data_IF_343418814990
#
_entry.id   IF_343418814990
#
_cell.length_a   1.000
_cell.length_b   1.000
_cell.length_c   1.000
_cell.angle_alpha   90.00
_cell.angle_beta   90.00
_cell.angle_gamma   90.00
#
_symmetry.space_group_name_H-M   'P 1'
#
loop_
_entity.id
_entity.type
_entity.pdbx_description
1 polymer ?
#
# COMPACT_ATOMS: atom_id res chain seq x y z
N UNK A 1 -10.44 -5.19 12.04
CA UNK A 1 -9.39 -3.67 11.97
C UNK A 1 -8.45 -3.10 11.03
N UNK A 2 -8.48 -1.97 11.13
CA UNK A 2 -7.42 -1.29 9.87
C UNK A 2 -6.10 -0.97 10.09
N UNK A 3 -5.68 -1.32 9.58
CA UNK A 3 -3.82 -1.27 9.98
C UNK A 3 -2.93 -0.06 9.17
N UNK A 4 -2.52 0.76 9.62
CA UNK A 4 -1.80 2.17 8.86
C UNK A 4 -0.54 1.93 8.70
N UNK A 5 0.25 1.50 7.42
CA UNK A 5 2.03 1.96 6.98
C UNK A 5 2.21 3.66 6.61
N UNK A 6 2.67 4.16 6.75
CA UNK A 6 3.06 5.36 6.70
C UNK A 6 4.49 5.05 6.13
N UNK A 7 4.66 5.51 4.75
CA UNK A 7 5.82 5.05 3.65
C UNK A 7 6.19 6.42 3.02
N UNK A 8 6.09 7.75 3.40
CA UNK A 8 6.57 8.73 3.15
C UNK A 8 7.83 8.94 3.76
N UNK A 9 8.66 9.30 2.38
CA UNK A 9 10.25 9.46 2.53
C UNK A 9 11.17 8.12 1.99
N UNK A 10 9.87 7.76 1.91
CA UNK A 10 10.97 6.42 1.21
C UNK A 10 10.98 6.00 -0.17
N UNK A 11 11.60 5.38 -0.55
CA UNK A 11 12.44 5.04 -2.24
C UNK A 11 12.26 4.50 -2.45
N UNK A 12 11.68 3.65 -3.89
CA UNK A 12 11.94 2.62 -4.69
C UNK A 12 12.84 1.67 -4.38
N UNK A 13 12.97 0.54 -3.97
CA UNK A 13 12.04 -0.56 -3.86
C UNK A 13 11.69 -1.03 -2.56
N UNK A 14 12.09 0.09 -1.34
CA UNK A 14 11.63 -0.17 -0.06
C UNK A 14 10.18 -0.05 -0.33
N UNK A 15 9.42 1.68 -0.69
CA UNK A 15 8.02 1.05 -0.44
C UNK A 15 7.09 -0.11 -1.16
N UNK A 16 7.91 -1.13 -1.74
CA UNK A 16 7.48 -2.35 -2.08
C UNK A 16 7.39 -3.44 -1.01
N UNK A 17 8.66 -3.36 -0.97
CA UNK A 17 9.20 -4.63 0.15
C UNK A 17 8.82 -3.98 2.06
N UNK A 18 8.63 -3.26 2.07
CA UNK A 18 8.00 -2.86 3.52
C UNK A 18 6.17 -2.74 3.47
N UNK A 19 5.71 -2.64 2.32
CA UNK A 19 4.32 -2.69 2.41
C UNK A 19 4.19 -4.10 2.05
N UNK A 20 4.81 -4.88 1.92
CA UNK A 20 4.41 -6.48 1.60
C UNK A 20 5.07 -7.01 2.81
N UNK A 21 5.73 -6.83 3.72
CA UNK A 21 6.01 -7.51 5.21
C UNK A 21 4.64 -6.98 5.47
N UNK A 22 4.05 -5.81 5.75
CA UNK A 22 2.91 -5.42 6.65
C UNK A 22 2.26 -6.29 6.06
N UNK A 23 1.82 -6.39 5.15
CA UNK A 23 0.68 -7.25 4.40
C UNK A 23 0.56 -8.64 4.96
N UNK A 24 2.11 -8.98 5.21
CA UNK A 24 2.44 -10.59 5.46
C UNK A 24 1.61 -10.56 7.48
N UNK A 25 1.85 -9.33 8.14
CA UNK A 25 1.27 -8.96 9.06
C UNK A 25 0.05 -9.35 9.78
N UNK A 26 -0.72 -8.78 8.25
CA UNK A 26 -2.12 -8.39 8.66
C UNK A 26 -2.88 -9.73 8.29
N UNK A 27 -4.12 -10.10 8.63
CA UNK A 27 -4.93 -11.00 9.03
C UNK A 27 -5.26 -11.34 7.85
N UNK A 28 -6.25 -12.54 7.16
CA UNK A 28 -6.59 -12.76 6.56
C UNK A 28 -7.87 -11.94 6.27
N UNK A 29 -8.21 -10.75 5.21
CA UNK A 29 -9.41 -10.34 5.10
C UNK A 29 -9.43 -8.83 5.95
N UNK A 30 -8.60 -8.61 6.15
CA UNK A 30 -8.16 -7.35 6.85
C UNK A 30 -7.86 -6.31 6.09
N UNK A 31 -7.63 -4.76 6.21
CA UNK A 31 -7.25 -3.87 4.95
C UNK A 31 -5.90 -3.11 5.91
N UNK A 32 -4.52 -3.45 5.26
CA UNK A 32 -3.90 -2.38 5.64
C UNK A 32 -4.03 -0.78 4.33
N UNK A 33 -3.85 0.36 5.01
CA UNK A 33 -3.54 1.21 4.76
C UNK A 33 -2.26 1.85 4.55
N UNK A 34 -1.79 2.40 3.19
CA UNK A 34 -0.26 2.59 2.97
C UNK A 34 -0.27 4.51 2.29
N UNK A 35 0.04 4.90 2.90
CA UNK A 35 0.92 6.10 2.90
C UNK A 35 1.54 6.16 1.63
N UNK A 36 1.73 7.08 0.71
CA UNK A 36 3.03 7.36 -0.50
C UNK A 36 3.13 8.40 -0.81
N UNK A 37 4.38 9.19 -0.73
CA UNK A 37 4.50 10.55 -1.51
C UNK A 37 5.13 10.52 -2.42
N UNK A 38 4.95 9.53 -3.44
CA UNK A 38 5.30 9.71 -4.70
C UNK A 38 4.56 8.61 -6.04
N UNK A 39 4.57 9.34 -6.95
CA UNK A 39 3.54 8.64 -7.90
C UNK A 39 3.74 7.38 -8.15
N UNK A 40 5.43 7.04 -8.59
CA UNK A 40 5.82 5.92 -9.06
C UNK A 40 5.02 4.78 -7.75
N UNK A 41 4.93 4.78 -6.93
CA UNK A 41 4.88 3.59 -5.61
C UNK A 41 3.11 3.91 -5.68
N UNK A 42 2.34 4.34 -6.11
CA UNK A 42 1.04 4.20 -6.39
C UNK A 42 -0.08 4.03 -7.67
N UNK A 43 1.29 3.79 -8.64
CA UNK A 43 1.16 2.79 -9.19
C UNK A 43 1.35 1.09 -9.25
N UNK A 44 2.76 1.01 -9.00
CA UNK A 44 3.14 -0.32 -9.01
C UNK A 44 3.27 -0.83 -8.16
N UNK A 45 3.13 -0.42 -7.13
CA UNK A 45 2.52 -0.88 -5.47
C UNK A 45 1.20 -2.04 -5.78
N UNK A 46 0.53 -1.01 -5.95
CA UNK A 46 -0.96 -1.66 -5.55
C UNK A 46 -1.17 -2.98 -7.45
N UNK A 47 -0.34 -2.50 -7.99
CA UNK A 47 -0.26 -3.50 -9.52
C UNK A 47 0.46 -4.48 -8.93
N UNK A 48 0.96 -4.71 -8.24
CA UNK A 48 2.31 -6.10 -7.94
C UNK A 48 1.22 -6.70 -6.75
N UNK A 49 0.85 -6.04 -6.11
CA UNK A 49 0.14 -6.87 -5.22
C UNK A 49 -1.10 -7.04 -5.67
N UNK A 50 -1.99 -6.41 -6.46
CA UNK A 50 -2.89 -7.12 -7.21
C UNK A 50 -2.46 -8.48 -7.93
N UNK A 51 -1.34 -8.42 -8.79
CA UNK A 51 -1.19 -9.98 -9.22
C UNK A 51 -0.73 -10.97 -8.22
N UNK A 52 -0.13 -10.75 -7.21
CA UNK A 52 -0.30 -11.58 -5.56
C UNK A 52 -1.25 -11.66 -5.36
N UNK A 53 -2.87 -11.71 -5.88
CA UNK A 53 -4.04 -12.24 -5.25
C UNK A 53 -4.82 -11.32 -4.52
N UNK A 54 -3.81 -10.00 -3.66
CA UNK A 54 -4.49 -9.03 -2.75
C UNK A 54 -5.40 -8.21 -3.69
N UNK A 55 -6.36 -7.51 -3.05
CA UNK A 55 -7.39 -6.50 -3.60
C UNK A 55 -7.40 -5.31 -3.15
N UNK A 56 -7.10 -4.45 -3.93
CA UNK A 56 -7.08 -3.00 -3.90
C UNK A 56 -8.72 -2.52 -3.70
N UNK A 57 -8.70 -1.49 -2.56
CA UNK A 57 -10.26 -1.56 -1.87
C UNK A 57 -10.04 0.14 -2.39
N UNK A 58 -9.18 0.77 -2.64
CA UNK A 58 -9.36 2.11 -3.32
C UNK A 58 -7.77 3.04 -3.20
N UNK A 59 -8.14 4.09 -4.10
CA UNK A 59 -6.42 5.05 -4.19
C UNK A 59 -7.32 6.29 -3.97
N UNK A 60 -6.78 6.96 -3.16
CA UNK A 60 -6.93 8.37 -2.80
C UNK A 60 -5.98 9.58 -2.84
N UNK A 61 -5.60 10.43 -3.59
CA UNK A 61 -4.96 11.23 -3.22
C UNK A 61 -5.56 12.17 -2.06
N UNK A 62 -4.41 12.38 -1.08
CA UNK A 62 -5.07 13.72 0.19
C UNK A 62 -4.59 14.77 -0.15
N UNK A 63 -3.27 14.84 -0.65
CA UNK A 63 -2.56 15.87 -1.45
C UNK A 63 -1.72 16.37 -2.53
N UNK A 64 -1.02 17.03 -3.08
CA UNK A 64 -0.42 16.84 -4.41
C UNK A 64 0.79 16.23 -4.15
N UNK A 65 1.34 15.33 -3.53
CA UNK A 65 2.39 14.39 -3.05
C UNK A 65 2.13 13.52 -1.98
N UNK A 66 0.63 13.40 -1.80
CA UNK A 66 0.22 12.33 -0.77
C UNK A 66 -0.79 11.58 -1.38
N UNK A 67 -0.46 10.35 -1.25
CA UNK A 67 -1.15 8.91 -1.43
C UNK A 67 -1.58 7.91 -0.67
N UNK A 68 -3.42 7.83 -0.61
CA UNK A 68 -3.69 6.91 0.74
C UNK A 68 -4.02 5.56 -0.24
N UNK A 69 -3.41 4.64 0.13
CA UNK A 69 -3.76 3.44 -0.92
C UNK A 69 -4.45 2.01 -0.22
N UNK A 70 -5.34 1.98 0.16
CA UNK A 70 -6.55 0.97 0.93
C UNK A 70 -5.88 -0.59 0.45
N UNK A 71 -5.79 -1.91 0.91
CA UNK A 71 -4.93 -3.19 0.55
C UNK A 71 -5.90 -3.79 1.20
N UNK A 72 -6.54 -4.90 0.94
CA UNK A 72 -7.16 -5.91 1.54
C UNK A 72 -6.10 -7.21 1.47
N UNK A 73 -5.91 -7.63 2.42
CA UNK A 73 -4.95 -9.11 2.72
C UNK A 73 -6.25 -10.51 1.86
N UNK A 74 -5.77 -11.14 0.67
CA UNK A 74 -6.66 -11.84 0.44
C UNK A 74 -6.67 -13.11 1.25
#
# INVERSE_FOLDING_TARGET
MTIELDLKGEVCPYTFVKTKLKLEEVESGEELVVFFDHAPAVENVPRSLKNEGHKIMGIEQTNDHLWKVRIRKA
#
